data_IF_923853162043
#
_entry.id   IF_923853162043
#
_cell.length_a   1.000
_cell.length_b   1.000
_cell.length_c   1.000
_cell.angle_alpha   90.00
_cell.angle_beta   90.00
_cell.angle_gamma   90.00
#
_symmetry.space_group_name_H-M   'P 1'
#
loop_
_entity.id
_entity.type
_entity.pdbx_description
1 polymer ?
#
# COMPACT_ATOMS: atom_id res chain seq x y z
N UNK A 1 -49.35 2.52 -25.72
CA UNK A 1 -48.68 3.88 -24.76
C UNK A 1 -47.28 3.60 -24.50
N UNK A 2 -46.23 3.84 -25.74
CA UNK A 2 -44.88 4.00 -25.59
C UNK A 2 -44.20 4.72 -24.81
N UNK A 3 -43.12 4.40 -23.87
CA UNK A 3 -42.54 5.37 -23.17
C UNK A 3 -41.81 6.41 -24.06
N UNK A 4 -41.90 7.76 -24.06
CA UNK A 4 -40.96 8.76 -25.27
C UNK A 4 -39.13 8.82 -24.44
N UNK A 5 -38.66 7.96 -25.19
CA UNK A 5 -36.86 8.37 -25.19
C UNK A 5 -37.00 9.52 -25.25
N UNK A 6 -36.33 10.30 -23.62
CA UNK A 6 -35.61 11.18 -24.25
C UNK A 6 -34.84 11.30 -24.89
N UNK A 7 -34.26 12.07 -25.75
CA UNK A 7 -33.01 12.58 -26.97
C UNK A 7 -32.59 13.59 -26.40
N UNK A 8 -31.34 13.29 -25.73
CA UNK A 8 -30.94 14.50 -25.26
C UNK A 8 -29.47 15.23 -26.42
N UNK A 9 -29.50 16.60 -26.14
CA UNK A 9 -28.66 16.68 -27.10
C UNK A 9 -27.15 16.02 -26.88
N UNK A 10 -26.16 15.99 -27.97
CA UNK A 10 -24.46 15.31 -27.81
C UNK A 10 -24.04 16.04 -26.49
N UNK A 11 -24.66 17.65 -27.35
CA UNK A 11 -23.80 18.67 -25.80
C UNK A 11 -23.83 18.44 -24.36
N UNK A 12 -25.06 18.35 -24.17
CA UNK A 12 -25.69 17.99 -22.60
C UNK A 12 -24.65 16.32 -22.26
N UNK A 13 -24.43 15.53 -22.69
CA UNK A 13 -24.17 14.11 -22.35
C UNK A 13 -22.38 14.92 -22.57
N UNK A 14 -21.68 15.16 -23.02
CA UNK A 14 -20.53 15.64 -22.82
C UNK A 14 -20.30 16.34 -21.80
N UNK A 15 -20.95 17.72 -21.52
CA UNK A 15 -21.46 18.52 -20.27
C UNK A 15 -21.17 17.24 -19.18
N UNK A 16 -22.29 16.55 -18.87
CA UNK A 16 -22.05 15.68 -17.94
C UNK A 16 -21.13 14.56 -17.67
N UNK A 17 -20.39 14.28 -18.74
CA UNK A 17 -19.49 13.19 -18.70
C UNK A 17 -18.17 13.91 -18.22
N UNK A 18 -17.65 14.88 -19.03
CA UNK A 18 -16.85 15.53 -18.40
C UNK A 18 -16.95 16.19 -16.75
N UNK A 19 -18.36 16.42 -16.54
CA UNK A 19 -18.23 17.27 -15.36
C UNK A 19 -18.51 15.85 -14.14
N UNK A 20 -18.98 14.84 -14.44
CA UNK A 20 -18.38 13.04 -13.63
C UNK A 20 -16.99 13.21 -13.69
N UNK A 21 -15.98 13.50 -14.60
CA UNK A 21 -14.65 13.09 -14.54
C UNK A 21 -14.18 14.03 -13.38
N UNK A 22 -14.63 15.62 -13.59
CA UNK A 22 -13.51 16.16 -12.58
C UNK A 22 -14.05 16.01 -11.08
N UNK A 23 -15.24 15.90 -11.14
CA UNK A 23 -15.82 15.26 -9.71
C UNK A 23 -15.27 14.11 -8.96
N UNK A 24 -15.09 12.70 -10.05
CA UNK A 24 -14.12 11.91 -9.52
C UNK A 24 -13.03 12.26 -9.36
N UNK A 25 -12.21 13.16 -9.77
CA UNK A 25 -10.60 13.63 -9.87
C UNK A 25 -10.74 14.22 -8.78
N UNK A 26 -11.75 14.75 -8.31
CA UNK A 26 -11.69 15.79 -7.27
C UNK A 26 -11.65 14.99 -5.99
N UNK A 27 -12.53 14.02 -5.95
CA UNK A 27 -12.71 12.68 -4.84
C UNK A 27 -11.25 11.78 -4.87
N UNK A 28 -10.87 11.69 -5.72
CA UNK A 28 -9.61 10.63 -5.81
C UNK A 28 -8.53 11.26 -5.06
N UNK A 29 -8.53 13.20 -5.54
CA UNK A 29 -7.19 13.71 -4.63
C UNK A 29 -7.73 14.41 -3.31
N UNK A 30 -8.56 13.87 -2.85
CA UNK A 30 -8.85 14.02 -1.44
C UNK A 30 -8.98 12.49 -0.75
N UNK A 31 -8.44 11.36 -0.99
CA UNK A 31 -8.61 10.50 -0.31
C UNK A 31 -6.73 10.26 0.15
N UNK A 32 -6.76 9.94 1.50
CA UNK A 32 -5.55 9.48 1.72
C UNK A 32 -4.69 8.58 0.76
N UNK A 33 -4.22 9.32 -0.08
CA UNK A 33 -3.13 8.23 -0.65
C UNK A 33 -1.69 7.64 0.01
N UNK A 34 -2.10 7.44 1.53
CA UNK A 34 -0.94 7.54 2.67
C UNK A 34 -1.59 6.78 3.71
N UNK A 35 -2.53 6.52 4.02
CA UNK A 35 -2.66 6.16 5.43
C UNK A 35 -1.88 4.58 5.42
N UNK A 36 -1.01 5.10 6.36
CA UNK A 36 -0.16 4.29 6.48
C UNK A 36 -0.62 3.28 8.07
N UNK A 37 -1.47 2.63 7.41
CA UNK A 37 -2.85 1.40 7.91
C UNK A 37 -1.83 0.26 8.86
N UNK A 38 -0.81 0.04 8.95
CA UNK A 38 -0.32 -0.60 10.27
C UNK A 38 1.17 -0.37 10.45
N UNK A 39 1.87 -0.07 11.19
CA UNK A 39 2.91 -0.78 11.68
C UNK A 39 3.55 -1.76 12.52
N UNK A 40 4.26 -2.48 12.36
CA UNK A 40 5.09 -3.45 13.28
C UNK A 40 6.31 -3.58 13.11
N UNK A 41 6.56 -3.39 13.99
CA UNK A 41 8.13 -3.15 14.51
C UNK A 41 8.52 -4.40 14.99
N UNK A 42 9.61 -5.19 14.17
CA UNK A 42 10.52 -6.24 14.05
C UNK A 42 11.82 -6.28 15.15
N UNK A 43 11.83 -6.85 16.15
CA UNK A 43 13.51 -6.61 16.63
C UNK A 43 13.14 -6.15 18.10
N UNK A 44 14.35 -5.64 18.76
CA UNK A 44 14.12 -5.93 20.43
C UNK A 44 14.91 -4.60 20.76
N UNK A 45 15.44 -4.32 22.00
CA UNK A 45 16.19 -3.14 21.95
C UNK A 45 17.79 -2.58 21.95
N UNK A 46 18.06 -3.53 21.16
CA UNK A 46 19.73 -3.45 20.27
C UNK A 46 19.72 -3.10 18.68
N UNK A 47 20.54 -3.60 17.97
CA UNK A 47 20.74 -2.68 16.78
C UNK A 47 20.20 -4.27 15.90
N UNK A 48 18.78 -3.04 14.99
CA UNK A 48 18.38 -3.93 13.98
C UNK A 48 19.02 -3.28 12.63
N UNK A 49 19.21 -3.81 11.80
CA UNK A 49 19.53 -3.38 10.21
C UNK A 49 19.28 -3.97 8.87
N UNK A 50 17.98 -3.51 8.31
CA UNK A 50 17.89 -3.80 7.03
C UNK A 50 18.52 -3.74 5.83
N UNK A 51 19.40 -5.01 5.47
CA UNK A 51 19.87 -4.88 3.90
C UNK A 51 19.23 -5.00 2.61
N UNK A 52 18.12 -5.82 2.94
CA UNK A 52 17.67 -5.47 1.58
C UNK A 52 16.37 -6.25 1.09
N UNK A 53 15.48 -5.83 0.10
CA UNK A 53 13.99 -6.45 0.51
C UNK A 53 13.47 -6.74 -1.17
N UNK A 54 13.20 -7.94 -1.02
CA UNK A 54 12.43 -8.37 -3.04
C UNK A 54 11.46 -8.85 -2.39
N UNK A 55 9.99 -8.36 -3.89
CA UNK A 55 8.93 -8.99 -3.61
C UNK A 55 8.63 -10.30 -3.72
N UNK A 56 7.70 -11.05 -3.44
CA UNK A 56 7.62 -12.57 -3.52
C UNK A 56 6.51 -12.65 -4.73
N UNK A 57 6.53 -13.85 -4.86
CA UNK A 57 5.59 -14.11 -6.01
C UNK A 57 3.87 -14.50 -5.46
N UNK A 58 3.90 -14.56 -4.45
CA UNK A 58 2.69 -14.05 -3.56
C UNK A 58 2.11 -12.93 -2.83
N UNK A 59 2.85 -12.11 -4.04
CA UNK A 59 2.66 -10.65 -3.68
C UNK A 59 3.54 -10.02 -2.25
N UNK A 60 3.79 -10.61 -1.33
CA UNK A 60 4.06 -10.34 -0.20
C UNK A 60 5.78 -10.01 -0.72
N UNK A 61 6.63 -9.92 0.84
CA UNK A 61 7.68 -8.68 0.52
C UNK A 61 9.18 -10.04 1.72
N UNK A 62 9.52 -10.19 1.22
CA UNK A 62 10.98 -10.91 1.68
C UNK A 62 11.79 -9.61 1.95
N UNK A 63 12.53 -9.42 3.70
CA UNK A 63 13.06 -8.67 4.21
C UNK A 63 13.95 -9.20 4.53
N UNK A 64 15.73 -9.01 4.45
CA UNK A 64 17.00 -10.02 5.07
C UNK A 64 17.46 -8.15 5.54
N UNK A 65 18.11 -8.83 6.59
CA UNK A 65 18.74 -8.04 7.57
C UNK A 65 19.36 -8.71 8.75
N UNK A 66 20.25 -8.18 9.41
CA UNK A 66 21.03 -8.11 10.75
C UNK A 66 20.40 -7.95 12.20
N UNK A 67 20.25 -8.82 13.34
CA UNK A 67 19.65 -8.31 14.12
C UNK A 67 20.24 -8.95 15.63
N UNK A 68 21.10 -7.94 16.73
CA UNK A 68 21.11 -7.88 18.14
C UNK A 68 20.76 -8.18 19.00
N UNK A 69 19.43 -8.26 18.74
CA UNK A 69 17.83 -8.08 19.51
C UNK A 69 17.92 -9.35 20.03
N UNK A 70 18.41 -10.53 19.72
CA UNK A 70 17.54 -12.02 19.70
C UNK A 70 18.85 -13.23 19.85
N UNK A 71 19.35 -13.16 21.07
CA UNK A 71 20.78 -13.44 21.38
C UNK A 71 20.27 -15.25 22.56
N UNK A 72 20.26 -16.33 21.76
CA UNK A 72 20.25 -17.44 22.65
C UNK A 72 21.60 -17.49 23.55
N UNK A 73 22.96 -17.02 23.21
CA UNK A 73 24.14 -17.10 23.80
C UNK A 73 24.52 -16.09 24.32
N UNK A 74 24.82 -14.85 24.30
CA UNK A 74 25.75 -13.51 24.22
C UNK A 74 25.30 -12.49 23.67
N UNK A 75 25.68 -11.34 24.67
CA UNK A 75 25.19 -9.50 24.18
C UNK A 75 25.65 -9.41 23.20
N UNK A 76 26.30 -9.93 22.49
CA UNK A 76 27.54 -9.99 21.08
C UNK A 76 27.00 -10.60 19.91
N UNK A 77 25.88 -11.38 20.03
CA UNK A 77 25.53 -12.22 18.77
C UNK A 77 24.71 -11.46 17.78
N UNK A 78 24.96 -11.65 16.61
CA UNK A 78 24.74 -10.68 15.44
C UNK A 78 23.61 -11.93 14.63
N UNK A 79 22.45 -12.34 15.15
CA UNK A 79 21.67 -13.14 14.01
C UNK A 79 21.50 -12.71 12.64
N UNK A 80 21.29 -13.24 11.83
CA UNK A 80 20.92 -13.54 10.07
C UNK A 80 19.32 -13.14 10.50
N UNK A 81 18.36 -11.99 10.47
CA UNK A 81 17.06 -11.90 10.24
C UNK A 81 16.18 -12.36 8.70
N UNK A 82 14.83 -13.25 8.55
CA UNK A 82 14.50 -13.01 7.70
C UNK A 82 13.03 -13.04 7.64
N UNK A 83 12.22 -11.70 7.07
CA UNK A 83 10.81 -11.36 7.58
C UNK A 83 10.05 -11.28 6.27
N UNK A 84 9.05 -12.76 6.09
CA UNK A 84 7.90 -12.93 4.97
C UNK A 84 7.08 -11.93 5.65
N UNK A 85 6.75 -10.96 4.55
CA UNK A 85 4.91 -10.37 4.51
C UNK A 85 3.98 -11.43 3.91
N UNK A 86 3.08 -11.47 4.08
CA UNK A 86 1.68 -11.36 3.25
C UNK A 86 0.53 -10.77 2.72
N UNK A 87 0.10 -10.51 1.87
CA UNK A 87 -0.61 -9.52 1.31
C UNK A 87 -2.12 -9.41 2.23
#
# INVERSE_FOLDING_TARGET
MTPKKAHYPISVVHIVKTLCLWVVALVVSSLPLGAQGWEKAFGGNKEDQGLSVIQTIDHGYLVVGFSESFPNGSDQDIDVYIIKTDV
#
